data_IF_460407099142
#
_entry.id   IF_460407099142
#
_cell.length_a   1.000
_cell.length_b   1.000
_cell.length_c   1.000
_cell.angle_alpha   90.00
_cell.angle_beta   90.00
_cell.angle_gamma   90.00
#
_symmetry.space_group_name_H-M   'P 1'
#
loop_
_entity.id
_entity.type
_entity.pdbx_description
1 polymer ?
#
# COMPACT_ATOMS: atom_id res chain seq x y z
N UNK A 1 4.41 -73.80 11.73
CA UNK A 1 5.08 -72.18 11.23
C UNK A 1 4.39 -71.67 10.13
N UNK A 2 3.30 -71.12 10.49
CA UNK A 2 2.81 -70.15 9.37
C UNK A 2 1.72 -69.45 10.11
N UNK A 3 1.74 -67.81 9.83
CA UNK A 3 1.59 -66.59 11.04
C UNK A 3 0.07 -66.07 9.94
N UNK A 4 -1.13 -66.60 10.69
CA UNK A 4 -2.25 -65.46 10.38
C UNK A 4 -2.28 -64.39 9.85
N UNK A 5 -1.86 -63.23 9.22
CA UNK A 5 -1.95 -61.93 9.32
C UNK A 5 -3.16 -61.51 9.76
N UNK A 6 -3.92 -60.94 10.65
CA UNK A 6 -5.03 -60.21 10.72
C UNK A 6 -4.50 -58.63 10.07
N UNK A 7 -5.54 -58.28 8.74
CA UNK A 7 -5.32 -56.83 8.67
C UNK A 7 -6.54 -56.15 9.28
N UNK A 8 -5.79 -55.15 9.89
CA UNK A 8 -7.29 -54.68 10.61
C UNK A 8 -7.10 -53.54 9.99
N UNK A 9 -8.67 -53.53 9.29
CA UNK A 9 -8.64 -52.36 8.50
C UNK A 9 -9.16 -51.04 9.42
N UNK A 10 -8.49 -50.23 10.04
CA UNK A 10 -8.47 -49.17 10.97
C UNK A 10 -9.16 -48.15 9.76
N UNK A 11 -10.52 -47.85 9.85
CA UNK A 11 -11.02 -47.19 9.10
C UNK A 11 -10.79 -45.76 9.84
N UNK A 12 -9.65 -44.90 9.56
CA UNK A 12 -9.39 -43.42 9.91
C UNK A 12 -10.44 -42.95 9.67
N UNK A 13 -11.53 -42.53 10.33
CA UNK A 13 -12.69 -41.96 10.34
C UNK A 13 -12.11 -40.42 10.76
N UNK A 14 -11.49 -39.45 9.30
CA UNK A 14 -11.01 -38.36 9.64
C UNK A 14 -12.31 -37.43 10.30
N UNK A 15 -12.64 -37.37 11.53
CA UNK A 15 -13.71 -36.51 11.90
C UNK A 15 -12.81 -34.99 11.56
N UNK A 16 -12.20 -34.61 10.53
CA UNK A 16 -12.04 -32.60 10.43
C UNK A 16 -13.18 -32.22 11.34
N UNK A 17 -13.53 -32.02 12.45
CA UNK A 17 -14.41 -31.11 13.12
C UNK A 17 -13.87 -30.37 12.46
N UNK A 18 -14.67 -29.40 11.49
CA UNK A 18 -14.65 -28.25 10.32
C UNK A 18 -14.96 -27.60 11.68
N UNK A 19 -14.06 -26.73 11.97
CA UNK A 19 -13.91 -25.42 12.82
C UNK A 19 -14.88 -24.71 12.07
N UNK A 20 -15.77 -24.36 12.76
CA UNK A 20 -17.04 -23.27 12.41
C UNK A 20 -16.42 -21.95 12.06
N UNK A 21 -15.70 -21.41 11.34
CA UNK A 21 -15.48 -20.11 10.92
C UNK A 21 -16.06 -19.44 11.10
N UNK A 22 -16.34 -17.73 12.00
CA UNK A 22 -16.42 -16.59 11.81
C UNK A 22 -16.96 -15.94 10.50
N UNK A 23 -18.45 -15.77 9.72
CA UNK A 23 -18.38 -14.96 8.92
C UNK A 23 -18.87 -13.70 9.23
N UNK A 24 -18.75 -12.30 8.14
CA UNK A 24 -18.75 -11.00 8.52
C UNK A 24 -20.28 -10.74 9.01
N UNK A 25 -20.97 -11.94 8.43
CA UNK A 25 -22.63 -11.90 9.31
C UNK A 25 -22.46 -11.91 10.50
N UNK A 26 -21.86 -12.76 11.13
CA UNK A 26 -21.82 -12.76 13.00
C UNK A 26 -20.94 -11.93 13.34
N UNK A 27 -20.75 -10.75 12.86
CA UNK A 27 -19.75 -9.87 13.77
C UNK A 27 -20.68 -8.82 13.65
N UNK A 28 -20.16 -7.76 14.24
CA UNK A 28 -21.24 -6.39 14.72
C UNK A 28 -19.97 -5.47 15.04
N UNK A 29 -19.69 -4.12 14.27
CA UNK A 29 -19.08 -3.12 14.38
C UNK A 29 -19.82 -1.99 15.17
N UNK A 30 -19.30 -1.38 16.43
CA UNK A 30 -19.91 -0.90 17.61
C UNK A 30 -18.76 0.60 17.94
N UNK A 31 -19.33 1.82 17.62
CA UNK A 31 -18.93 3.01 18.43
C UNK A 31 -18.93 2.68 19.99
N UNK A 32 -17.81 2.89 20.73
CA UNK A 32 -18.09 2.45 22.41
C UNK A 32 -17.32 3.87 22.90
N UNK A 33 -18.63 4.82 23.13
CA UNK A 33 -17.93 6.41 23.57
C UNK A 33 -17.24 6.02 25.24
N UNK A 34 -16.26 6.44 25.24
CA UNK A 34 -15.68 6.35 26.70
C UNK A 34 -15.14 7.89 26.09
N UNK A 35 -16.31 9.22 26.23
CA UNK A 35 -15.58 10.38 26.63
C UNK A 35 -15.06 10.08 27.83
N UNK A 36 -13.87 9.87 27.33
CA UNK A 36 -13.17 11.23 28.65
C UNK A 36 -13.08 12.53 28.24
N UNK A 37 -13.57 13.93 29.20
CA UNK A 37 -13.88 14.93 29.09
C UNK A 37 -12.61 15.57 28.19
N UNK A 38 -11.61 15.12 28.02
CA UNK A 38 -10.58 15.87 27.29
C UNK A 38 -9.59 14.61 26.34
N UNK A 39 -10.40 14.04 25.34
CA UNK A 39 -10.21 13.31 24.31
C UNK A 39 -11.07 13.10 23.18
N UNK A 40 -10.52 13.55 22.26
CA UNK A 40 -11.37 13.76 20.68
C UNK A 40 -11.84 11.64 20.13
N UNK A 41 -11.21 10.93 20.83
CA UNK A 41 -10.68 9.93 20.47
C UNK A 41 -11.75 8.82 21.37
N UNK A 42 -12.61 8.25 19.87
CA UNK A 42 -13.94 7.28 20.06
C UNK A 42 -12.86 5.61 19.82
N UNK A 43 -13.58 5.00 20.24
CA UNK A 43 -12.89 3.98 20.74
C UNK A 43 -14.03 3.00 19.15
N UNK A 44 -13.87 2.19 18.13
CA UNK A 44 -14.09 1.47 17.12
C UNK A 44 -14.34 0.02 17.60
N UNK A 45 -15.15 -0.92 18.08
CA UNK A 45 -15.00 -1.98 18.58
C UNK A 45 -15.43 -3.03 17.37
N UNK A 46 -14.99 -4.01 17.14
CA UNK A 46 -15.64 -5.15 16.26
C UNK A 46 -15.94 -6.37 17.15
N UNK A 47 -17.16 -6.97 17.52
CA UNK A 47 -17.53 -7.58 17.93
C UNK A 47 -18.09 -9.28 17.71
N UNK A 48 -17.81 -10.23 18.26
CA UNK A 48 -18.85 -10.93 18.10
C UNK A 48 -19.02 -12.21 18.85
N UNK A 49 -20.16 -12.43 18.98
CA UNK A 49 -20.82 -12.82 20.30
C UNK A 49 -20.67 -12.41 21.99
N UNK A 50 -21.07 -11.26 21.42
CA UNK A 50 -20.71 -9.78 22.37
C UNK A 50 -18.74 -9.72 23.48
N UNK A 51 -18.38 -10.59 22.79
CA UNK A 51 -16.33 -10.62 22.63
C UNK A 51 -16.12 -9.41 21.86
N UNK A 52 -15.20 -8.41 22.31
CA UNK A 52 -14.24 -7.94 21.13
C UNK A 52 -13.49 -8.77 20.54
N UNK A 53 -13.52 -8.82 19.19
CA UNK A 53 -12.45 -9.55 17.91
C UNK A 53 -11.17 -7.92 17.79
N UNK A 54 -11.79 -7.45 17.65
CA UNK A 54 -11.14 -6.09 17.46
C UNK A 54 -10.99 -4.65 18.26
N UNK A 55 -10.09 -3.56 18.15
CA UNK A 55 -10.29 -2.61 18.64
C UNK A 55 -9.34 -1.83 17.63
N UNK A 56 -10.01 -0.35 17.49
CA UNK A 56 -9.27 0.86 16.56
C UNK A 56 -9.66 2.41 17.81
N UNK A 57 -8.52 3.00 17.55
CA UNK A 57 -8.29 4.19 17.78
C UNK A 57 -8.81 4.93 16.98
N UNK A 58 -10.36 6.24 16.93
CA UNK A 58 -10.46 6.76 15.97
C UNK A 58 -11.19 8.36 15.91
N UNK A 59 -10.67 9.04 15.30
CA UNK A 59 -10.65 10.72 15.36
C UNK A 59 -11.86 11.47 14.73
N UNK A 60 -12.68 11.82 15.97
CA UNK A 60 -13.91 12.86 15.11
C UNK A 60 -15.18 11.69 15.27
N UNK A 61 -15.51 10.53 15.31
CA UNK A 61 -16.73 10.02 14.86
C UNK A 61 -17.77 10.16 14.46
N UNK A 62 -18.63 10.15 13.63
CA UNK A 62 -20.23 10.44 13.53
C UNK A 62 -21.09 9.54 13.68
N UNK A 63 -21.90 8.95 14.29
CA UNK A 63 -22.44 8.15 15.03
C UNK A 63 -23.19 8.16 13.57
N UNK A 64 -23.86 9.29 12.81
CA UNK A 64 -24.69 9.07 11.43
C UNK A 64 -24.47 9.12 10.25
N UNK A 65 -23.11 8.61 10.42
CA UNK A 65 -22.32 7.78 8.82
C UNK A 65 -22.34 6.46 9.26
N UNK A 66 -22.82 5.69 7.89
CA UNK A 66 -21.91 4.82 7.78
C UNK A 66 -20.49 4.26 7.90
N UNK A 67 -20.04 3.85 9.01
CA UNK A 67 -18.39 3.86 9.22
C UNK A 67 -17.95 2.44 8.63
N UNK A 68 -18.56 1.69 8.14
CA UNK A 68 -18.70 0.25 7.67
C UNK A 68 -18.93 0.03 6.61
N UNK A 69 -17.34 -0.64 5.43
CA UNK A 69 -17.75 -0.89 4.16
C UNK A 69 -17.09 -2.44 4.15
N UNK A 70 -17.65 -3.25 3.24
CA UNK A 70 -16.89 -4.76 2.73
C UNK A 70 -17.16 -4.46 1.60
N UNK A 71 -16.18 -5.57 1.42
CA UNK A 71 -15.41 -4.98 -0.32
C UNK A 71 -14.11 -6.17 -0.68
N UNK A 72 -14.55 -6.78 -1.10
CA UNK A 72 -13.35 -8.39 -1.67
C UNK A 72 -12.32 -7.93 -2.45
N UNK A 73 -11.42 -6.92 -1.91
CA UNK A 73 -10.11 -5.74 -2.30
C UNK A 73 -9.53 -6.90 -2.71
N UNK A 74 -9.24 -8.02 -2.46
CA UNK A 74 -7.48 -8.61 -2.93
C UNK A 74 -8.05 -10.36 -4.21
N UNK A 75 -9.25 -10.70 -3.96
CA UNK A 75 -10.67 -10.88 -5.21
C UNK A 75 -9.90 -12.79 -4.37
N UNK A 76 -9.76 -13.04 -3.25
CA UNK A 76 -10.22 -14.14 -3.26
C UNK A 76 -11.52 -14.80 -2.49
N UNK A 77 -12.39 -13.92 -2.53
CA UNK A 77 -13.79 -14.58 -2.90
C UNK A 77 -14.28 -14.04 -0.90
N UNK A 78 -13.35 -13.52 -0.21
CA UNK A 78 -13.84 -13.21 0.87
C UNK A 78 -13.87 -11.53 1.30
N UNK A 79 -15.08 -11.05 1.86
CA UNK A 79 -15.03 -9.68 2.04
C UNK A 79 -13.78 -8.92 2.97
N UNK A 80 -13.13 -8.48 2.73
CA UNK A 80 -12.24 -7.30 3.63
C UNK A 80 -13.49 -6.14 4.16
N UNK A 81 -13.07 -6.28 5.63
CA UNK A 81 -13.96 -4.57 6.33
C UNK A 81 -13.09 -3.58 6.11
N UNK A 82 -13.91 -2.50 6.13
CA UNK A 82 -13.37 -0.74 5.20
C UNK A 82 -13.92 -0.23 6.64
N UNK A 83 -13.01 0.13 7.42
CA UNK A 83 -13.42 1.08 9.17
C UNK A 83 -13.14 2.49 8.33
N UNK A 84 -14.30 3.80 8.08
CA UNK A 84 -13.86 4.70 8.33
C UNK A 84 -13.65 5.43 9.93
N UNK A 85 -12.12 5.64 9.99
CA UNK A 85 -12.07 6.18 11.45
C UNK A 85 -11.12 7.02 11.49
N UNK A 86 -11.82 8.09 10.38
CA UNK A 86 -11.88 9.80 10.27
C UNK A 86 -13.19 10.40 9.75
N UNK A 87 -13.42 11.47 10.72
CA UNK A 87 -14.63 11.74 10.43
C UNK A 87 -14.54 13.54 10.18
N UNK A 88 -13.61 14.29 10.77
CA UNK A 88 -13.16 15.42 10.42
C UNK A 88 -13.55 16.01 9.31
N UNK A 89 -14.24 17.08 8.86
CA UNK A 89 -14.66 17.44 7.14
C UNK A 89 -13.04 18.14 7.02
N UNK A 90 -11.99 18.84 7.88
CA UNK A 90 -10.96 19.13 7.68
C UNK A 90 -9.94 18.53 7.68
N UNK A 91 -9.98 17.21 7.41
CA UNK A 91 -8.85 15.84 7.65
C UNK A 91 -9.64 14.94 6.18
N UNK A 92 -8.24 15.03 5.49
CA UNK A 92 -8.10 13.66 4.69
C UNK A 92 -8.98 12.50 5.03
N UNK A 93 -10.19 11.85 4.74
CA UNK A 93 -10.52 10.64 4.75
C UNK A 93 -10.02 9.72 4.97
N UNK A 94 -9.85 9.14 6.27
CA UNK A 94 -9.15 7.79 6.45
C UNK A 94 -9.95 6.54 6.93
N UNK A 95 -9.65 5.20 6.32
CA UNK A 95 -9.83 4.00 6.40
C UNK A 95 -8.89 2.97 6.85
N UNK A 96 -8.95 1.95 7.52
CA UNK A 96 -8.46 0.51 7.77
C UNK A 96 -9.05 -0.46 6.96
N UNK A 97 -8.35 -1.41 6.47
CA UNK A 97 -8.32 -2.46 5.78
C UNK A 97 -8.26 -3.49 6.63
N UNK A 98 -9.66 -4.33 7.31
CA UNK A 98 -9.56 -5.70 7.65
C UNK A 98 -9.59 -6.91 7.29
N UNK A 99 -9.02 -7.80 7.80
CA UNK A 99 -9.03 -9.42 7.03
C UNK A 99 -9.43 -10.44 7.85
N UNK A 100 -10.84 -11.09 8.00
CA UNK A 100 -11.19 -12.15 8.45
C UNK A 100 -10.88 -13.33 8.22
N UNK A 101 -9.47 -13.69 9.13
CA UNK A 101 -9.05 -15.48 9.11
C UNK A 101 -9.85 -16.16 10.02
N UNK A 102 -10.69 -16.89 9.97
CA UNK A 102 -11.95 -17.77 10.25
C UNK A 102 -12.12 -17.38 11.51
N UNK A 103 -10.66 -17.09 12.60
CA UNK A 103 -11.27 -16.57 14.18
C UNK A 103 -11.05 -15.83 14.43
N UNK A 104 -10.23 -15.04 13.76
CA UNK A 104 -9.02 -14.05 13.94
C UNK A 104 -9.47 -12.42 13.16
N UNK A 105 -9.31 -11.58 13.35
CA UNK A 105 -9.38 -10.27 12.63
C UNK A 105 -7.57 -9.79 12.52
N UNK A 106 -7.45 -8.86 11.58
CA UNK A 106 -5.95 -8.45 11.78
C UNK A 106 -6.33 -7.77 10.35
N UNK A 107 -5.17 -6.89 10.07
CA UNK A 107 -4.80 -5.89 9.40
C UNK A 107 -4.57 -6.51 7.99
N UNK A 108 -5.25 -5.89 7.02
CA UNK A 108 -4.85 -6.56 5.57
C UNK A 108 -3.29 -6.50 5.05
N UNK A 109 -2.38 -7.26 4.70
CA UNK A 109 -0.87 -7.44 4.64
C UNK A 109 -0.51 -6.49 3.84
N UNK A 110 -1.22 -5.86 3.15
CA UNK A 110 -0.60 -4.89 1.39
C UNK A 110 -0.95 -3.80 1.55
N UNK A 111 -1.62 -3.58 2.48
CA UNK A 111 -2.36 -2.39 2.55
C UNK A 111 -3.34 -2.45 3.68
N UNK A 112 -3.14 -1.86 4.96
CA UNK A 112 -3.62 -1.91 6.53
C UNK A 112 -4.38 -0.49 6.12
N UNK A 113 -4.21 0.79 5.92
CA UNK A 113 -4.32 2.12 5.73
C UNK A 113 -4.39 2.82 4.47
N UNK A 114 -5.49 3.16 4.16
CA UNK A 114 -5.98 3.73 2.78
C UNK A 114 -6.96 5.23 2.68
N UNK A 115 -6.38 6.02 1.88
CA UNK A 115 -7.37 7.11 2.18
C UNK A 115 -8.40 7.14 1.23
N UNK A 116 -8.59 5.70 0.26
CA UNK A 116 -9.29 5.56 -0.57
C UNK A 116 -9.31 4.43 -1.56
N UNK A 117 -9.97 3.93 -2.15
CA UNK A 117 -9.84 2.82 -2.99
C UNK A 117 -10.57 2.90 -4.15
N UNK A 118 -10.37 1.85 -5.26
CA UNK A 118 -10.76 1.47 -6.63
C UNK A 118 -10.62 0.11 -7.28
N UNK A 119 -11.62 -0.64 -7.11
CA UNK A 119 -11.52 -1.87 -8.11
C UNK A 119 -11.90 -1.49 -9.41
N UNK A 120 -10.84 -2.21 -10.16
CA UNK A 120 -10.50 -2.57 -11.67
C UNK A 120 -10.74 -3.55 -12.19
N UNK A 121 -10.85 -3.61 -13.37
CA UNK A 121 -10.36 -4.74 -13.82
C UNK A 121 -9.80 -5.73 -13.68
N UNK A 122 -9.74 -6.77 -14.58
CA UNK A 122 -8.68 -8.27 -14.21
C UNK A 122 -7.74 -7.99 -12.51
N UNK A 123 -8.77 -8.24 -11.61
CA UNK A 123 -8.33 -8.55 -10.56
C UNK A 123 -7.13 -7.54 -10.26
N UNK A 124 -7.50 -6.48 -10.03
CA UNK A 124 -7.23 -5.15 -9.87
C UNK A 124 -7.22 -3.95 -8.64
N UNK A 125 -7.02 -3.59 -7.83
CA UNK A 125 -7.32 -2.96 -6.39
C UNK A 125 -6.14 -1.49 -6.28
N UNK A 126 -6.62 -0.56 -7.32
CA UNK A 126 -5.89 0.68 -6.44
C UNK A 126 -6.09 1.05 -5.31
N UNK A 127 -5.15 1.64 -4.61
CA UNK A 127 -5.43 2.27 -3.57
C UNK A 127 -5.15 3.71 -3.38
N UNK A 128 -5.45 4.43 -2.88
CA UNK A 128 -4.95 6.29 -2.42
C UNK A 128 -4.45 6.16 -1.07
N UNK A 129 -2.94 6.64 -0.65
CA UNK A 129 -2.82 6.93 0.33
C UNK A 129 -1.88 7.84 0.41
N UNK A 130 -1.61 8.50 1.82
CA UNK A 130 -0.99 9.79 2.55
C UNK A 130 0.33 9.38 2.47
N UNK A 131 1.38 10.06 1.92
CA UNK A 131 2.75 10.42 2.05
C UNK A 131 3.13 11.87 2.30
N UNK A 132 3.51 12.10 3.37
CA UNK A 132 3.45 13.48 3.80
C UNK A 132 2.34 14.16 3.79
N UNK A 133 2.41 15.58 2.66
CA UNK A 133 1.33 15.89 2.62
C UNK A 133 0.90 15.81 1.08
N UNK A 134 1.09 14.27 0.54
CA UNK A 134 0.79 14.20 -1.09
C UNK A 134 0.04 13.08 -0.75
N UNK A 135 -1.26 13.10 -1.63
CA UNK A 135 -1.63 11.63 -1.89
C UNK A 135 -1.06 10.58 -3.32
N UNK A 136 -0.85 9.46 -2.57
CA UNK A 136 -0.22 8.74 -3.69
C UNK A 136 -1.03 7.39 -4.09
N UNK A 137 -0.70 6.90 -5.33
CA UNK A 137 -1.60 5.91 -5.76
C UNK A 137 -0.48 4.56 -5.68
N UNK A 138 -1.22 3.37 -4.72
CA UNK A 138 -0.53 1.58 -5.69
C UNK A 138 -2.23 1.27 -6.36
N UNK A 139 -1.49 0.74 -7.09
CA UNK A 139 -2.04 -0.55 -7.90
C UNK A 139 -1.69 -2.01 -7.70
N UNK A 140 -2.36 -2.71 -6.72
CA UNK A 140 -1.81 -4.06 -6.59
C UNK A 140 -2.73 -4.80 -7.52
N UNK A 141 -2.00 -6.04 -8.04
CA UNK A 141 -2.30 -7.59 -9.02
C UNK A 141 -2.14 -8.30 -8.25
N UNK A 142 -3.88 -9.03 -8.58
CA UNK A 142 -4.08 -10.10 -7.68
C UNK A 142 -4.16 -11.32 -8.49
N UNK A 143 -3.41 -12.32 -8.20
CA UNK A 143 -3.44 -13.79 -9.26
C UNK A 143 -3.82 -15.08 -8.11
N UNK A 144 -2.21 -15.61 -8.02
CA UNK A 144 -2.44 -16.83 -6.48
C UNK A 144 -2.31 -15.61 -5.27
N UNK A 145 -1.30 -14.59 -5.28
CA UNK A 145 -1.41 -13.42 -3.86
C UNK A 145 -1.13 -12.22 -4.98
N UNK A 146 -1.54 -11.22 -4.04
CA UNK A 146 -1.39 -9.70 -4.53
C UNK A 146 -0.02 -9.80 -4.33
N UNK A 147 0.38 -8.56 -4.81
CA UNK A 147 1.58 -7.87 -5.70
C UNK A 147 1.55 -6.41 -5.76
N UNK A 148 2.23 -5.41 -5.57
CA UNK A 148 2.43 -4.48 -6.00
C UNK A 148 2.67 -4.53 -7.31
N UNK A 149 1.91 -3.74 -8.07
CA UNK A 149 2.04 -3.90 -10.02
C UNK A 149 2.26 -2.48 -10.55
N UNK A 150 1.48 -1.52 -9.96
CA UNK A 150 1.67 0.10 -10.58
C UNK A 150 2.08 0.87 -8.88
N UNK A 151 2.72 2.06 -9.44
CA UNK A 151 3.05 3.34 -8.36
C UNK A 151 3.15 4.42 -8.85
N UNK A 152 2.07 5.82 -8.42
CA UNK A 152 2.11 6.27 -9.69
C UNK A 152 2.23 7.59 -8.43
N UNK A 153 2.73 8.81 -8.82
CA UNK A 153 2.36 10.50 -7.53
C UNK A 153 3.19 11.00 -8.42
N UNK A 154 2.21 12.17 -8.03
CA UNK A 154 2.86 13.75 -8.21
C UNK A 154 4.42 13.73 -7.71
N UNK A 155 5.56 14.43 -8.92
CA UNK A 155 6.70 14.57 -8.07
C UNK A 155 6.77 16.48 -8.44
N UNK A 156 6.01 16.48 -9.34
CA UNK A 156 6.20 18.50 -9.31
C UNK A 156 4.86 18.78 -9.99
N UNK A 157 4.84 20.31 -10.00
CA UNK A 157 3.22 20.94 -10.75
C UNK A 157 3.04 20.03 -11.95
N UNK A 158 2.36 18.85 -12.23
CA UNK A 158 1.61 18.43 -13.54
C UNK A 158 2.55 17.77 -14.43
N UNK A 159 3.85 16.46 -13.24
CA UNK A 159 4.60 15.93 -13.78
C UNK A 159 3.97 14.28 -12.75
N UNK A 160 4.07 13.51 -13.50
CA UNK A 160 3.50 12.00 -12.69
C UNK A 160 5.04 11.42 -12.69
N UNK A 161 5.71 11.01 -11.59
CA UNK A 161 6.81 9.57 -11.80
C UNK A 161 5.45 8.38 -11.72
N UNK A 162 5.83 7.40 -12.60
CA UNK A 162 4.62 6.39 -12.66
C UNK A 162 5.59 4.94 -12.90
N UNK A 163 5.74 3.86 -12.21
CA UNK A 163 6.51 2.69 -11.67
C UNK A 163 6.00 1.90 -12.39
N UNK A 164 5.96 0.50 -12.67
CA UNK A 164 5.51 -1.11 -12.90
C UNK A 164 6.52 -1.86 -12.24
N UNK A 165 6.16 -2.72 -11.77
CA UNK A 165 6.79 -3.67 -10.83
C UNK A 165 6.26 -4.85 -11.34
N UNK A 166 7.46 -5.69 -11.41
CA UNK A 166 7.13 -7.12 -11.55
C UNK A 166 6.33 -7.98 -10.13
N UNK A 167 6.37 -9.11 -10.36
CA UNK A 167 5.44 -9.78 -9.43
C UNK A 167 6.53 -10.46 -7.95
N UNK A 168 7.76 -9.98 -8.19
CA UNK A 168 9.16 -10.32 -7.16
C UNK A 168 9.24 -8.87 -6.53
N UNK A 169 8.36 -7.59 -6.87
CA UNK A 169 8.67 -6.07 -6.28
C UNK A 169 9.68 -5.64 -7.11
N UNK A 170 10.31 -6.46 -8.15
CA UNK A 170 11.81 -5.30 -8.63
C UNK A 170 10.64 -4.18 -9.75
N UNK A 171 11.67 -3.33 -9.86
CA UNK A 171 11.06 -2.15 -10.94
C UNK A 171 11.43 -2.54 -12.35
N UNK A 172 10.47 -3.09 -13.21
CA UNK A 172 10.62 -3.56 -14.68
C UNK A 172 10.73 -1.98 -15.37
N UNK A 173 9.55 -0.62 -15.10
CA UNK A 173 9.60 0.36 -15.74
C UNK A 173 9.56 1.66 -14.76
N UNK A 174 10.18 2.85 -15.51
CA UNK A 174 9.90 3.95 -14.27
C UNK A 174 10.25 5.22 -14.96
N UNK A 175 9.16 6.34 -15.26
CA UNK A 175 8.94 6.98 -15.74
C UNK A 175 8.49 8.44 -15.94
N UNK A 176 8.62 9.56 -16.25
CA UNK A 176 8.11 10.57 -15.97
C UNK A 176 6.97 10.87 -16.91
N UNK A 177 5.72 11.49 -16.74
CA UNK A 177 4.66 11.97 -17.18
C UNK A 177 3.71 13.44 -17.11
N UNK A 178 3.56 13.83 -18.38
CA UNK A 178 2.73 15.08 -18.22
C UNK A 178 1.63 14.62 -18.90
N UNK A 179 0.55 14.52 -17.81
CA UNK A 179 -0.24 13.85 -18.72
C UNK A 179 -0.48 12.48 -19.17
N UNK A 180 -0.59 12.59 -20.42
CA UNK A 180 -0.55 10.94 -20.95
C UNK A 180 1.14 10.96 -21.93
N UNK A 181 1.73 12.04 -21.77
CA UNK A 181 2.70 12.15 -22.57
C UNK A 181 4.11 11.63 -21.88
N UNK A 182 4.49 10.53 -22.23
CA UNK A 182 5.87 10.45 -21.57
C UNK A 182 6.79 10.72 -21.75
N UNK A 183 7.58 11.77 -21.32
CA UNK A 183 9.04 12.23 -21.28
C UNK A 183 10.42 11.47 -20.87
N UNK A 184 11.19 12.19 -21.45
CA UNK A 184 12.51 11.70 -21.46
C UNK A 184 13.57 12.85 -20.45
N UNK A 185 13.60 12.74 -18.96
CA UNK A 185 14.13 13.23 -17.90
C UNK A 185 16.04 13.47 -18.95
N UNK A 186 16.29 14.45 -18.26
CA UNK A 186 18.23 14.81 -18.98
C UNK A 186 18.36 15.84 -18.17
N UNK A 187 19.80 15.55 -18.01
CA UNK A 187 21.03 16.42 -17.09
C UNK A 187 20.74 17.86 -17.44
N UNK A 188 20.54 19.12 -17.13
CA UNK A 188 20.74 20.57 -17.99
C UNK A 188 22.19 21.13 -17.74
N UNK A 189 22.76 20.52 -17.23
CA UNK A 189 24.32 21.29 -16.37
C UNK A 189 25.22 20.00 -16.14
N UNK A 190 26.71 19.84 -16.15
CA UNK A 190 27.62 19.04 -15.42
C UNK A 190 27.20 18.94 -13.72
N UNK A 191 26.79 17.86 -13.09
CA UNK A 191 26.20 17.77 -11.87
C UNK A 191 26.49 16.60 -11.58
N UNK A 192 27.37 16.26 -10.07
CA UNK A 192 27.90 15.56 -9.26
C UNK A 192 26.59 14.87 -8.86
N UNK A 193 27.20 13.24 -8.86
CA UNK A 193 26.02 11.92 -8.08
C UNK A 193 26.45 11.98 -7.10
N UNK A 194 25.79 11.37 -6.12
CA UNK A 194 25.84 11.21 -4.99
C UNK A 194 25.80 10.10 -4.21
N UNK A 195 26.02 9.34 -3.51
CA UNK A 195 25.80 8.00 -2.74
C UNK A 195 24.48 7.86 -1.45
N UNK A 196 24.47 8.95 -0.90
CA UNK A 196 23.39 9.64 -0.36
C UNK A 196 23.32 11.23 0.14
N UNK A 197 22.33 11.57 0.37
CA UNK A 197 21.66 13.05 0.27
C UNK A 197 23.33 13.64 0.86
N UNK A 198 23.64 13.15 1.68
CA UNK A 198 25.19 13.97 2.21
C UNK A 198 26.50 13.21 2.13
N UNK A 199 26.42 12.41 0.92
CA UNK A 199 28.01 11.79 0.45
C UNK A 199 27.68 12.11 -1.02
N UNK A 200 28.44 12.92 -1.28
CA UNK A 200 29.00 13.22 -3.08
C UNK A 200 30.08 12.03 -3.18
N UNK A 201 29.79 11.87 -4.20
CA UNK A 201 30.89 10.44 -5.05
C UNK A 201 31.92 12.13 -6.02
N UNK A 202 32.63 11.13 -6.45
CA UNK A 202 33.45 12.14 -8.02
C UNK A 202 32.77 11.88 -9.00
N UNK A 203 31.74 11.46 -9.42
CA UNK A 203 31.01 10.60 -10.49
C UNK A 203 30.22 12.09 -10.79
N UNK A 204 30.18 12.22 -12.33
CA UNK A 204 28.77 13.44 -12.40
C UNK A 204 28.37 12.69 -14.05
N UNK A 205 27.29 13.68 -14.18
CA UNK A 205 26.33 13.61 -15.48
C UNK A 205 26.67 15.10 -16.21
N UNK A 206 26.95 15.28 -17.20
CA UNK A 206 26.79 15.96 -17.88
C UNK A 206 25.72 16.46 -19.25
N UNK A 207 25.31 17.77 -19.37
CA UNK A 207 24.13 18.22 -20.16
C UNK A 207 23.56 17.37 -21.42
N UNK A 208 22.73 17.14 -21.62
CA UNK A 208 21.88 16.24 -22.30
C UNK A 208 21.95 14.85 -21.48
N UNK A 209 22.76 14.54 -20.73
CA UNK A 209 22.95 12.69 -20.59
C UNK A 209 21.14 12.26 -20.23
N UNK A 210 20.72 11.49 -20.47
CA UNK A 210 19.10 10.92 -20.46
C UNK A 210 19.19 9.81 -18.91
N UNK A 211 18.48 10.32 -18.16
CA UNK A 211 17.90 9.47 -17.34
C UNK A 211 16.80 8.99 -17.21
N UNK A 212 16.48 8.01 -16.20
CA UNK A 212 15.50 7.50 -15.55
C UNK A 212 14.83 7.66 -14.14
N UNK A 213 14.26 8.65 -13.52
CA UNK A 213 13.84 8.91 -11.94
C UNK A 213 13.53 7.35 -11.65
N UNK A 214 14.31 7.25 -10.54
CA UNK A 214 13.28 6.17 -9.76
C UNK A 214 13.01 6.45 -8.49
N UNK A 215 13.29 7.52 -8.21
CA UNK A 215 12.70 8.35 -6.53
C UNK A 215 13.05 9.38 -6.60
N UNK A 216 12.06 10.24 -5.31
CA UNK A 216 12.59 11.23 -5.41
C UNK A 216 12.50 11.61 -3.36
N UNK A 217 13.67 12.65 -2.66
CA UNK A 217 13.22 12.91 -1.60
C UNK A 217 13.62 14.22 -1.15
N UNK A 218 13.26 15.21 -0.44
CA UNK A 218 13.54 16.31 -0.09
C UNK A 218 14.05 16.72 1.57
N UNK A 219 15.17 16.68 1.18
CA UNK A 219 16.41 16.95 2.38
C UNK A 219 15.84 17.81 3.73
N UNK A 220 16.32 17.78 4.89
CA UNK A 220 16.29 18.56 5.83
C UNK A 220 16.20 20.43 5.49
N UNK A 221 16.69 20.55 4.35
CA UNK A 221 16.98 22.23 3.90
C UNK A 221 15.97 22.15 3.10
N UNK A 222 15.13 21.32 3.33
CA UNK A 222 13.87 21.64 1.84
C UNK A 222 14.43 21.31 0.29
N UNK A 223 15.70 21.30 0.30
CA UNK A 223 16.15 20.79 -1.56
C UNK A 223 15.86 19.63 -1.72
N UNK A 224 15.44 19.57 -3.06
CA UNK A 224 14.66 18.18 -3.49
C UNK A 224 15.96 17.68 -4.75
N UNK A 225 15.59 16.22 -4.11
CA UNK A 225 16.73 15.43 -5.26
C UNK A 225 16.20 13.89 -5.73
N UNK A 226 16.39 13.51 -6.29
CA UNK A 226 16.01 12.73 -7.78
C UNK A 226 16.93 11.90 -7.54
N UNK A 227 16.81 9.99 -7.01
CA UNK A 227 17.24 8.81 -6.99
C UNK A 227 17.25 8.37 -8.81
N UNK A 228 18.28 8.64 -9.55
CA UNK A 228 17.94 8.58 -10.91
C UNK A 228 18.97 7.04 -11.54
N UNK A 229 18.71 6.14 -12.76
CA UNK A 229 19.17 5.27 -13.33
C UNK A 229 20.22 5.81 -14.38
N UNK A 230 20.92 5.91 -14.74
CA UNK A 230 21.88 6.23 -15.88
C UNK A 230 22.45 4.75 -16.68
N UNK A 231 21.92 4.77 -17.64
CA UNK A 231 22.53 3.78 -18.58
C UNK A 231 23.53 4.33 -19.83
N UNK A 232 24.26 4.30 -19.60
CA UNK A 232 25.36 4.93 -20.37
C UNK A 232 26.83 3.79 -20.46
N UNK A 233 27.87 4.14 -20.46
CA UNK A 233 29.02 2.64 -20.69
C UNK A 233 28.58 1.76 -19.55
N UNK A 234 28.00 2.20 -18.26
CA UNK A 234 28.18 1.57 -16.81
C UNK A 234 26.61 2.06 -16.57
N UNK A 235 25.62 0.98 -16.01
CA UNK A 235 24.32 1.46 -15.30
C UNK A 235 25.02 1.71 -13.95
N UNK A 236 24.33 3.40 -14.00
CA UNK A 236 24.40 3.97 -12.62
C UNK A 236 23.20 4.25 -11.81
N UNK A 237 23.01 3.88 -10.54
CA UNK A 237 22.01 4.48 -9.59
C UNK A 237 22.64 4.82 -8.37
N UNK A 238 22.05 6.63 -8.95
CA UNK A 238 22.44 7.61 -7.32
C UNK A 238 21.84 9.06 -6.95
N UNK A 239 21.84 9.71 -6.35
CA UNK A 239 21.06 10.28 -6.09
C UNK A 239 21.99 12.12 -6.79
N UNK A 240 21.07 12.56 -7.44
CA UNK A 240 20.93 14.20 -7.88
C UNK A 240 20.85 15.06 -7.66
N UNK A 241 20.60 16.32 -7.78
CA UNK A 241 20.00 17.58 -7.41
C UNK A 241 18.70 17.41 -8.21
N UNK A 242 17.33 17.53 -7.69
CA UNK A 242 16.49 18.09 -8.62
C UNK A 242 16.47 19.16 -9.89
N UNK A 243 17.17 19.88 -9.34
CA UNK A 243 17.13 21.32 -9.95
C UNK A 243 18.43 21.18 -11.43
N UNK A 244 19.09 20.13 -11.37
CA UNK A 244 20.27 19.42 -12.05
C UNK A 244 19.29 18.89 -13.32
N UNK A 245 17.96 18.36 -12.96
CA UNK A 245 17.23 17.60 -14.00
C UNK A 245 16.58 18.55 -14.53
N UNK A 246 16.53 18.07 -16.21
CA UNK A 246 14.98 18.78 -16.71
C UNK A 246 14.45 17.52 -17.39
N UNK A 247 12.78 17.93 -16.82
CA UNK A 247 11.48 16.69 -16.81
C UNK A 247 11.16 16.91 -18.26
N UNK A 248 11.83 17.44 -18.86
CA UNK A 248 11.39 17.95 -20.70
C UNK A 248 10.77 17.09 -21.25
#
# INVERSE_FOLDING_TARGET
>A
MNKLLSILLISCSFFAQSKNCISIDDISVRLDDKFSVDSDVTKLNIYHNNKVLFSYEALEMDNKVNNVKYSDLDFDGKKEIILRVDSDPSHDTEYVVLKLECNKLESHPLFSEIKGYEILDNKKTKIYYKDGYSIKEKTYCFQSSGYLCEENYAIDNGYELRKLYSKNGNILDSNIYRGQIKLIPNVKVKSYLYYSLDKKSNMYLVKGDKVSILDEKIDEYGEKWYFINYKGKKEINMWIKADSVDLN
#
